data_IF_211258770842
#
_entry.id   IF_211258770842
#
_cell.length_a   1.000
_cell.length_b   1.000
_cell.length_c   1.000
_cell.angle_alpha   90.00
_cell.angle_beta   90.00
_cell.angle_gamma   90.00
#
_symmetry.space_group_name_H-M   'P 1'
#
loop_
_entity.id
_entity.type
_entity.pdbx_description
1 polymer ?
#
# COMPACT_ATOMS: atom_id res chain seq x y z
N UNK A 1 -25.20 14.03 35.63
CA UNK A 1 -24.87 13.17 34.12
C UNK A 1 -24.03 12.14 34.12
N UNK A 2 -24.88 11.15 33.49
CA UNK A 2 -23.23 10.37 33.31
C UNK A 2 -22.84 10.76 32.25
N UNK A 3 -21.37 10.53 31.62
CA UNK A 3 -20.57 10.92 31.11
C UNK A 3 -20.75 9.57 30.36
N UNK A 4 -20.87 9.80 28.66
CA UNK A 4 -20.99 8.58 28.01
C UNK A 4 -19.56 7.70 28.04
N UNK A 5 -19.98 6.16 28.30
CA UNK A 5 -18.70 5.23 27.89
C UNK A 5 -18.31 5.95 26.42
N UNK A 6 -16.55 5.96 26.85
CA UNK A 6 -15.39 6.36 25.86
C UNK A 6 -15.82 4.94 24.93
N UNK A 7 -16.45 5.03 23.11
CA UNK A 7 -16.73 4.24 22.45
C UNK A 7 -15.13 4.20 21.78
N UNK A 8 -14.39 2.54 22.20
CA UNK A 8 -13.41 2.17 21.72
C UNK A 8 -13.49 1.89 20.41
N UNK A 9 -12.59 2.28 19.49
CA UNK A 9 -12.72 1.88 18.23
C UNK A 9 -11.23 1.54 17.93
N UNK A 10 -11.20 -0.37 17.35
CA UNK A 10 -9.61 -0.72 17.13
C UNK A 10 -9.79 -1.05 15.89
N UNK A 11 -8.53 -0.66 15.35
CA UNK A 11 -8.13 -0.60 13.83
C UNK A 11 -6.58 -1.43 14.13
N UNK A 12 -6.40 -2.55 13.27
CA UNK A 12 -5.40 -3.64 13.08
C UNK A 12 -4.86 -3.29 11.56
N UNK A 13 -3.28 -2.93 11.28
CA UNK A 13 -2.91 -2.95 9.92
C UNK A 13 -1.43 -3.34 10.01
N UNK A 14 -1.25 -3.83 8.90
CA UNK A 14 0.01 -4.60 8.85
C UNK A 14 0.54 -4.67 6.82
N UNK A 15 1.88 -3.88 7.06
CA UNK A 15 2.41 -4.59 6.00
C UNK A 15 3.77 -5.28 5.75
N UNK A 16 3.45 -6.22 4.77
CA UNK A 16 4.94 -6.46 5.05
C UNK A 16 5.64 -6.43 3.04
N UNK A 17 6.92 -5.67 2.92
CA UNK A 17 7.25 -5.46 1.77
C UNK A 17 8.91 -6.06 1.81
N UNK A 18 8.72 -6.84 0.23
CA UNK A 18 10.43 -7.15 -0.24
C UNK A 18 10.79 -6.81 -1.27
N UNK A 19 11.79 -6.70 -1.72
CA UNK A 19 12.55 -6.25 -2.23
C UNK A 19 13.95 -6.72 -3.40
N UNK A 20 13.97 -7.44 -4.19
CA UNK A 20 15.15 -7.89 -4.61
C UNK A 20 15.99 -7.20 -6.00
N UNK A 21 16.98 -6.70 -5.96
CA UNK A 21 17.88 -6.52 -7.17
C UNK A 21 18.15 -7.45 -7.89
N UNK A 22 17.42 -7.76 -8.87
CA UNK A 22 17.77 -8.69 -10.01
C UNK A 22 19.18 -8.04 -10.67
N UNK A 23 20.03 -7.12 -10.53
CA UNK A 23 20.79 -6.95 -11.84
C UNK A 23 22.39 -6.91 -10.27
N UNK A 24 21.97 -7.61 -8.88
CA UNK A 24 23.22 -7.70 -8.11
C UNK A 24 23.70 -6.37 -7.64
N UNK A 25 22.95 -5.32 -7.76
CA UNK A 25 23.18 -3.78 -7.04
C UNK A 25 22.99 -4.09 -5.79
N UNK A 26 24.22 -3.53 -4.68
CA UNK A 26 24.06 -3.42 -3.09
C UNK A 26 22.63 -2.97 -2.56
N UNK A 27 21.97 -3.42 -1.65
CA UNK A 27 20.88 -2.89 -1.19
C UNK A 27 21.15 -2.02 -0.30
N UNK A 28 21.10 -0.33 -0.26
CA UNK A 28 21.42 0.42 0.21
C UNK A 28 20.43 1.31 0.74
N UNK A 29 20.41 1.89 1.95
CA UNK A 29 18.92 2.40 2.21
C UNK A 29 19.32 3.81 1.77
N UNK A 30 18.09 3.95 0.52
CA UNK A 30 17.73 5.54 -0.44
C UNK A 30 17.92 4.89 -1.33
N UNK A 31 18.67 5.19 -2.66
CA UNK A 31 18.31 5.26 -4.25
C UNK A 31 19.49 4.05 -4.36
N UNK A 32 18.69 3.17 -5.10
CA UNK A 32 19.37 1.86 -5.71
C UNK A 32 20.04 3.07 -6.90
N UNK A 33 21.32 2.49 -7.04
CA UNK A 33 22.15 2.97 -8.23
C UNK A 33 22.19 2.01 -9.14
N UNK A 34 22.31 1.89 -10.77
CA UNK A 34 22.81 0.97 -11.58
C UNK A 34 24.66 0.95 -11.52
N UNK A 35 24.81 -0.33 -11.25
CA UNK A 35 26.18 -0.86 -11.58
C UNK A 35 26.70 -0.19 -12.84
N UNK A 36 26.32 -0.54 -13.85
CA UNK A 36 26.23 0.56 -15.39
C UNK A 36 24.79 0.62 -15.78
N UNK A 37 25.11 2.08 -16.20
CA UNK A 37 23.59 3.20 -16.78
C UNK A 37 23.36 2.39 -18.30
N UNK A 38 21.76 2.54 -18.28
CA UNK A 38 21.61 1.93 -19.59
C UNK A 38 22.24 2.79 -20.65
N UNK A 39 22.66 2.29 -21.46
CA UNK A 39 23.19 2.47 -22.74
C UNK A 39 22.80 1.45 -24.58
N UNK A 40 22.22 2.18 -25.26
CA UNK A 40 21.97 1.52 -25.97
C UNK A 40 22.92 1.32 -27.44
N UNK A 41 24.19 1.69 -27.02
CA UNK A 41 25.29 1.53 -27.75
C UNK A 41 25.91 0.18 -27.07
N UNK A 42 25.81 -0.02 -26.31
CA UNK A 42 26.41 -0.39 -25.43
C UNK A 42 25.94 -2.19 -24.31
N UNK A 43 26.02 -3.08 -25.37
CA UNK A 43 25.56 -4.43 -24.78
C UNK A 43 25.71 -4.86 -23.18
N UNK A 44 24.73 -5.18 -23.23
CA UNK A 44 24.14 -5.20 -21.90
C UNK A 44 24.20 -4.28 -20.68
N UNK A 45 24.45 -2.82 -21.08
CA UNK A 45 24.02 -1.78 -20.35
C UNK A 45 22.70 -1.17 -19.92
N UNK A 46 21.83 -2.31 -19.43
CA UNK A 46 20.33 -1.97 -19.27
C UNK A 46 19.59 -0.95 -18.21
N UNK A 47 20.74 -0.99 -17.14
CA UNK A 47 20.38 -0.16 -16.15
C UNK A 47 20.60 -1.01 -15.24
N UNK A 48 19.61 -0.82 -13.87
CA UNK A 48 19.29 -1.66 -12.67
C UNK A 48 17.43 -2.11 -12.68
N UNK A 49 17.25 -3.48 -12.20
CA UNK A 49 16.19 -4.15 -12.67
C UNK A 49 16.05 -4.30 -10.83
N UNK A 50 14.92 -4.09 -10.27
CA UNK A 50 14.40 -4.10 -8.86
C UNK A 50 13.32 -5.05 -8.75
N UNK A 51 12.84 -6.21 -8.18
CA UNK A 51 11.51 -6.59 -8.05
C UNK A 51 10.99 -6.46 -6.58
N UNK A 52 9.91 -5.92 -6.90
CA UNK A 52 9.07 -5.71 -5.28
C UNK A 52 7.89 -6.23 -5.01
N UNK A 53 7.89 -6.94 -4.41
CA UNK A 53 6.28 -7.68 -3.58
C UNK A 53 5.79 -7.20 -2.92
N UNK A 54 4.90 -6.51 -2.57
CA UNK A 54 3.92 -5.99 -1.48
C UNK A 54 3.12 -6.66 -0.88
N UNK A 55 2.21 -6.88 0.26
CA UNK A 55 1.58 -7.16 1.01
C UNK A 55 0.47 -6.47 2.03
N UNK A 56 -0.57 -6.53 1.76
CA UNK A 56 -0.98 -5.42 3.50
C UNK A 56 -2.10 -5.89 3.81
N UNK A 57 -2.55 -5.44 4.74
CA UNK A 57 -4.27 -6.20 5.55
C UNK A 57 -4.34 -5.00 6.60
N UNK A 58 -5.90 -4.44 6.25
CA UNK A 58 -6.56 -3.60 7.50
C UNK A 58 -7.51 -4.30 7.60
N UNK A 59 -7.94 -4.58 9.28
CA UNK A 59 -9.05 -4.89 10.01
C UNK A 59 -9.31 -3.79 10.76
N UNK A 60 -10.45 -3.07 10.80
CA UNK A 60 -11.38 -2.13 11.15
C UNK A 60 -12.48 -3.30 12.09
N UNK A 61 -12.70 -2.66 13.31
CA UNK A 61 -13.64 -2.63 14.56
C UNK A 61 -15.11 -3.13 13.52
N UNK A 62 -15.62 -4.10 13.59
CA UNK A 62 -17.22 -4.77 13.22
C UNK A 62 -18.27 -3.24 13.00
N UNK A 63 -18.14 -2.84 14.80
CA UNK A 63 -19.18 -1.83 15.08
C UNK A 63 -19.10 -0.43 14.53
N UNK A 64 -18.10 -0.62 13.68
CA UNK A 64 -17.45 0.79 13.48
C UNK A 64 -18.52 1.65 12.78
N UNK A 65 -19.15 1.26 12.09
CA UNK A 65 -20.54 1.67 10.97
C UNK A 65 -21.59 1.48 11.59
N UNK A 66 -22.00 0.67 13.10
CA UNK A 66 -23.33 0.28 13.55
C UNK A 66 -24.40 1.48 14.12
N UNK A 67 -23.32 2.69 14.58
CA UNK A 67 -24.06 4.06 15.23
C UNK A 67 -24.48 5.03 14.54
N UNK A 68 -24.11 4.71 12.66
CA UNK A 68 -24.83 5.73 11.75
C UNK A 68 -26.85 5.48 11.62
N UNK A 69 -27.15 5.34 12.95
CA UNK A 69 -28.08 5.44 13.15
C UNK A 69 -28.41 6.90 14.14
N UNK A 70 -29.04 7.97 12.99
CA UNK A 70 -29.83 9.13 14.19
C UNK A 70 -30.90 9.02 15.29
N UNK A 71 -30.25 8.81 16.40
CA UNK A 71 -31.46 8.38 17.40
C UNK A 71 -32.99 9.17 16.70
N UNK A 72 -33.64 8.70 16.83
CA UNK A 72 -35.29 9.00 16.04
C UNK A 72 -35.58 8.99 15.18
N UNK A 73 -34.41 8.87 13.54
CA UNK A 73 -34.86 9.48 12.34
C UNK A 73 -34.28 7.68 11.22
N UNK A 74 -34.88 7.14 10.82
CA UNK A 74 -34.34 6.51 9.94
C UNK A 74 -33.24 7.17 8.88
N UNK A 75 -32.15 7.22 9.09
CA UNK A 75 -31.21 8.07 8.02
C UNK A 75 -31.60 6.62 6.85
N UNK A 76 -32.07 7.46 5.32
CA UNK A 76 -32.21 6.67 4.45
C UNK A 76 -30.93 6.76 3.69
N UNK A 77 -30.48 5.70 3.47
CA UNK A 77 -29.23 6.19 3.16
C UNK A 77 -29.33 5.72 1.31
N UNK A 78 -29.87 6.68 0.36
CA UNK A 78 -30.30 6.56 -0.77
C UNK A 78 -28.83 6.41 -1.91
N UNK A 79 -27.63 6.95 -1.44
CA UNK A 79 -26.55 6.72 -2.20
C UNK A 79 -25.10 6.01 -1.83
N UNK A 80 -24.85 5.99 -0.81
CA UNK A 80 -23.92 5.00 0.06
C UNK A 80 -24.02 4.55 1.62
N UNK A 81 -24.51 3.84 1.80
CA UNK A 81 -24.83 3.09 2.77
C UNK A 81 -23.12 2.82 3.36
N UNK A 82 -22.94 3.35 4.59
CA UNK A 82 -21.82 3.36 5.42
C UNK A 82 -21.67 1.22 6.30
N UNK A 83 -22.77 0.97 6.23
CA UNK A 83 -22.68 -0.08 6.85
C UNK A 83 -22.32 -1.12 6.08
N UNK A 84 -22.75 -0.91 4.89
CA UNK A 84 -22.20 -2.12 3.96
C UNK A 84 -20.86 -2.01 3.40
N UNK A 85 -20.11 -0.94 3.89
CA UNK A 85 -18.69 -0.87 3.59
C UNK A 85 -17.55 -1.79 4.03
N UNK A 86 -16.70 -2.60 3.15
CA UNK A 86 -16.40 -3.27 3.90
C UNK A 86 -14.79 -3.03 4.61
N UNK A 87 -14.83 -3.69 5.74
CA UNK A 87 -14.58 -3.84 7.27
C UNK A 87 -13.02 -4.30 7.37
N UNK A 88 -12.72 -5.48 6.15
CA UNK A 88 -11.29 -5.97 6.16
C UNK A 88 -10.68 -5.77 4.99
N UNK A 89 -9.57 -5.41 4.43
CA UNK A 89 -9.31 -5.16 3.25
C UNK A 89 -7.85 -5.88 3.31
N UNK A 90 -7.39 -6.98 1.78
CA UNK A 90 -6.53 -7.54 2.08
C UNK A 90 -5.75 -7.36 0.64
N UNK A 91 -4.71 -6.54 0.02
CA UNK A 91 -3.92 -6.23 -0.68
C UNK A 91 -2.79 -6.45 -1.52
N UNK A 92 -2.43 -7.34 -2.23
CA UNK A 92 -0.99 -7.56 -2.52
C UNK A 92 -0.87 -7.00 -4.17
N UNK A 93 0.37 -6.91 -3.92
CA UNK A 93 0.94 -6.42 -5.19
C UNK A 93 2.49 -6.85 -5.59
N UNK A 94 2.68 -7.15 -6.96
CA UNK A 94 3.78 -7.07 -7.65
C UNK A 94 4.16 -6.19 -8.46
N UNK A 95 5.74 -5.88 -8.46
CA UNK A 95 6.13 -5.05 -9.30
C UNK A 95 7.66 -4.90 -9.89
N UNK A 96 8.33 -4.39 -11.08
CA UNK A 96 9.40 -4.12 -10.91
C UNK A 96 9.72 -2.78 -11.46
N UNK A 97 10.75 -2.19 -10.85
CA UNK A 97 11.35 -1.43 -10.83
C UNK A 97 12.77 -1.10 -12.26
N UNK A 98 12.36 -0.48 -13.48
CA UNK A 98 13.74 -0.64 -13.86
C UNK A 98 13.99 0.84 -13.68
N UNK A 99 15.66 1.01 -13.56
CA UNK A 99 16.47 2.40 -13.46
C UNK A 99 17.19 2.42 -14.31
N UNK A 100 16.94 3.27 -14.91
CA UNK A 100 17.98 3.53 -16.33
C UNK A 100 19.60 4.19 -16.03
N UNK A 101 18.87 5.40 -15.25
CA UNK A 101 20.27 6.00 -15.04
C UNK A 101 20.01 6.52 -13.45
N UNK A 102 20.72 7.41 -12.55
CA UNK A 102 20.66 8.11 -11.61
C UNK A 102 19.21 8.75 -11.87
N UNK A 103 18.89 9.54 -12.80
CA UNK A 103 17.20 10.18 -12.96
C UNK A 103 16.31 9.75 -13.67
N UNK A 104 16.50 8.80 -14.25
CA UNK A 104 15.46 7.98 -15.17
C UNK A 104 15.41 6.67 -14.32
N UNK A 105 13.94 6.27 -13.70
CA UNK A 105 12.86 5.28 -13.32
C UNK A 105 11.88 5.23 -14.25
N UNK A 106 11.65 3.68 -14.07
CA UNK A 106 10.25 3.10 -14.79
C UNK A 106 9.52 2.44 -13.55
N UNK A 107 8.44 2.13 -13.16
CA UNK A 107 7.55 1.37 -12.57
C UNK A 107 6.42 0.80 -12.88
N UNK A 108 6.06 -0.92 -12.92
CA UNK A 108 5.47 -1.31 -13.69
C UNK A 108 4.22 -2.08 -12.49
#
# INVERSE_FOLDING_TARGET
>A
MPIPNSFSVRNNAAEIQVAYNLTQEPFTFGTLRPNRNFSPRERGALGAFQLIARWSQLAMDNNIFSYFITEGEQTNYTFADPRLSVQRANTWGIGIIVIMTDMIKLTF
#
